data_IF_006980448183
#
_entry.id   IF_006980448183
#
_cell.length_a   1.000
_cell.length_b   1.000
_cell.length_c   1.000
_cell.angle_alpha   90.00
_cell.angle_beta   90.00
_cell.angle_gamma   90.00
#
_symmetry.space_group_name_H-M   'P 1'
#
loop_
_entity.id
_entity.type
_entity.pdbx_description
1 polymer ?
#
# COMPACT_ATOMS: atom_id res chain seq x y z
N UNK A 1 37.19 64.39 -25.04
CA UNK A 1 37.44 63.00 -24.97
C UNK A 1 36.22 62.61 -23.60
N UNK A 2 35.13 62.07 -24.09
CA UNK A 2 34.23 61.54 -23.07
C UNK A 2 34.09 60.07 -23.50
N UNK A 3 34.44 59.45 -22.27
CA UNK A 3 34.11 58.35 -21.90
C UNK A 3 33.14 57.83 -21.17
N UNK A 4 32.15 57.09 -22.22
CA UNK A 4 30.95 56.64 -21.56
C UNK A 4 31.23 55.69 -21.14
N UNK A 5 30.67 55.46 -20.17
CA UNK A 5 30.97 54.24 -18.60
C UNK A 5 29.07 53.26 -19.15
N UNK A 6 29.60 52.08 -19.71
CA UNK A 6 28.27 51.61 -20.15
C UNK A 6 28.40 50.52 -18.62
N UNK A 7 27.12 50.92 -18.17
CA UNK A 7 26.61 50.01 -16.86
C UNK A 7 25.76 48.91 -17.39
N UNK A 8 26.14 47.80 -17.63
CA UNK A 8 25.49 46.70 -17.96
C UNK A 8 24.67 46.01 -16.88
N UNK A 9 23.46 46.36 -16.40
CA UNK A 9 22.41 45.63 -15.77
C UNK A 9 22.13 44.31 -15.90
N UNK A 10 22.58 43.48 -15.67
CA UNK A 10 22.48 42.03 -15.42
C UNK A 10 21.27 41.71 -14.81
N UNK A 11 19.79 41.42 -15.40
CA UNK A 11 18.89 40.85 -14.11
C UNK A 11 18.93 39.82 -14.29
N UNK A 12 18.73 39.11 -13.14
CA UNK A 12 19.16 37.52 -13.09
C UNK A 12 17.52 37.44 -12.70
N UNK A 13 16.64 36.30 -14.00
CA UNK A 13 15.70 36.34 -13.80
C UNK A 13 15.52 34.48 -13.32
N UNK A 14 15.42 34.87 -11.84
CA UNK A 14 15.38 33.62 -11.16
C UNK A 14 14.33 32.56 -11.46
N UNK A 15 13.84 31.60 -12.27
CA UNK A 15 12.87 30.94 -12.81
C UNK A 15 12.63 29.88 -11.47
N UNK A 16 11.49 30.50 -10.69
CA UNK A 16 11.23 29.31 -9.70
C UNK A 16 10.75 28.10 -10.45
N UNK A 17 11.28 27.01 -10.16
CA UNK A 17 10.58 25.62 -10.09
C UNK A 17 9.85 25.09 -9.65
N UNK A 18 8.46 24.93 -10.11
CA UNK A 18 7.58 24.29 -9.55
C UNK A 18 7.88 23.32 -8.32
N UNK A 19 7.35 23.41 -7.35
CA UNK A 19 7.85 22.71 -6.15
C UNK A 19 7.08 21.46 -6.19
N UNK A 20 6.43 20.42 -7.18
CA UNK A 20 6.27 19.42 -7.28
C UNK A 20 7.35 18.06 -7.74
N UNK A 21 8.48 18.53 -7.99
CA UNK A 21 9.35 17.17 -8.00
C UNK A 21 8.59 16.10 -7.28
N UNK A 22 7.64 15.37 -7.20
CA UNK A 22 7.61 13.91 -6.71
C UNK A 22 8.99 12.91 -7.11
N UNK A 23 9.16 12.47 -6.09
CA UNK A 23 10.57 11.93 -5.89
C UNK A 23 10.17 10.64 -7.11
N UNK A 24 10.63 10.82 -8.21
CA UNK A 24 10.19 10.18 -9.63
C UNK A 24 11.21 9.32 -9.55
N UNK A 25 11.94 8.78 -7.95
CA UNK A 25 12.88 7.78 -7.95
C UNK A 25 12.12 6.72 -7.12
N UNK A 26 11.50 6.63 -6.89
CA UNK A 26 10.21 5.78 -6.71
C UNK A 26 9.06 4.80 -7.04
N UNK A 27 8.94 5.81 -8.19
CA UNK A 27 7.58 5.81 -8.95
C UNK A 27 7.83 5.10 -10.45
N UNK A 28 6.86 4.12 -10.20
CA UNK A 28 6.88 2.81 -11.62
C UNK A 28 5.90 3.21 -12.72
N UNK A 29 6.40 2.92 -13.81
CA UNK A 29 5.51 3.78 -15.20
C UNK A 29 4.87 2.57 -16.05
N UNK A 30 4.48 2.48 -16.96
CA UNK A 30 3.99 1.77 -18.31
C UNK A 30 5.40 1.98 -18.76
N UNK A 31 5.50 0.49 -19.39
CA UNK A 31 6.49 -0.13 -20.50
C UNK A 31 7.89 0.00 -19.62
N UNK A 32 7.84 0.14 -18.42
CA UNK A 32 9.24 -0.44 -17.46
C UNK A 32 9.55 -1.65 -17.48
N UNK A 33 10.67 -2.27 -17.39
CA UNK A 33 11.00 -3.99 -17.20
C UNK A 33 10.90 -4.00 -16.11
N UNK A 34 10.93 -5.46 -15.70
CA UNK A 34 10.60 -6.52 -14.35
C UNK A 34 12.15 -5.77 -13.83
N UNK A 35 13.32 -5.51 -14.60
CA UNK A 35 14.53 -5.36 -13.57
C UNK A 35 14.00 -3.62 -13.26
N UNK A 36 13.95 -2.45 -13.77
CA UNK A 36 13.13 -1.34 -13.60
C UNK A 36 12.45 -1.44 -12.26
N UNK A 37 11.11 -2.37 -11.86
CA UNK A 37 10.54 -2.04 -10.91
C UNK A 37 11.38 -2.49 -9.71
N UNK A 38 12.35 -4.02 -9.97
CA UNK A 38 12.81 -4.29 -8.77
C UNK A 38 13.80 -3.21 -8.21
N UNK A 39 14.61 -2.60 -9.21
CA UNK A 39 15.47 -1.34 -8.83
C UNK A 39 14.74 -0.06 -8.15
N UNK A 40 13.53 -0.19 -8.29
CA UNK A 40 12.97 0.97 -7.37
C UNK A 40 12.25 0.54 -6.67
N UNK A 41 11.32 -0.04 -6.72
CA UNK A 41 10.77 -1.02 -5.21
C UNK A 41 11.42 -2.12 -4.31
N UNK A 42 12.57 -2.39 -4.64
CA UNK A 42 13.06 -3.87 -4.16
C UNK A 42 12.56 -5.38 -4.84
N UNK A 43 12.72 -6.19 -3.87
CA UNK A 43 12.49 -7.49 -4.72
C UNK A 43 11.33 -7.95 -4.29
N UNK A 44 10.11 -8.37 -5.26
CA UNK A 44 9.29 -8.38 -4.97
C UNK A 44 9.45 -9.96 -4.15
N UNK A 45 7.97 -10.17 -3.00
CA UNK A 45 7.99 -11.49 -2.22
C UNK A 45 7.53 -12.21 -2.85
N UNK A 46 6.61 -12.09 -4.22
CA UNK A 46 6.06 -13.58 -5.00
C UNK A 46 6.31 -12.85 -6.23
N UNK A 47 6.85 -13.43 -7.23
CA UNK A 47 6.84 -13.64 -9.03
C UNK A 47 5.72 -14.99 -9.24
N UNK A 48 4.75 -14.75 -9.65
CA UNK A 48 3.91 -15.61 -10.94
C UNK A 48 3.80 -15.09 -12.06
N UNK A 49 4.25 -16.02 -13.32
CA UNK A 49 4.02 -16.41 -14.48
C UNK A 49 2.89 -16.86 -15.25
N UNK A 50 2.52 -16.55 -16.16
CA UNK A 50 0.58 -17.31 -17.06
C UNK A 50 1.24 -16.52 -18.02
N UNK A 51 1.55 -17.46 -18.93
CA UNK A 51 1.75 -17.30 -20.49
C UNK A 51 2.87 -15.76 -20.99
N UNK A 52 2.30 -14.83 -21.43
CA UNK A 52 2.90 -13.45 -21.39
C UNK A 52 3.12 -12.80 -20.11
N UNK A 53 1.99 -13.00 -19.22
CA UNK A 53 1.96 -12.04 -18.13
C UNK A 53 2.93 -12.37 -17.09
N UNK A 54 3.55 -11.50 -16.25
CA UNK A 54 4.34 -11.59 -14.85
C UNK A 54 3.34 -10.38 -14.10
N UNK A 55 2.90 -11.05 -12.86
CA UNK A 55 2.91 -10.28 -12.09
C UNK A 55 3.37 -10.36 -10.41
N UNK A 56 4.06 -9.15 -10.05
CA UNK A 56 5.20 -8.98 -8.87
C UNK A 56 4.51 -8.39 -7.98
N UNK A 57 3.96 -9.53 -6.56
CA UNK A 57 3.55 -8.94 -5.42
C UNK A 57 4.60 -8.19 -4.68
N UNK A 58 4.19 -7.48 -3.71
CA UNK A 58 4.99 -6.47 -2.83
C UNK A 58 4.30 -6.25 -1.56
N UNK A 59 4.92 -6.88 -0.73
CA UNK A 59 4.37 -6.19 0.70
C UNK A 59 4.07 -4.64 0.99
N UNK A 60 2.57 -5.13 1.71
CA UNK A 60 2.69 -2.89 1.67
C UNK A 60 2.11 -2.96 3.32
N UNK A 61 2.02 -3.88 3.94
CA UNK A 61 1.44 -4.18 5.74
C UNK A 61 0.11 -4.15 5.65
N UNK A 62 -1.09 -4.44 4.31
CA UNK A 62 -2.28 -4.57 4.42
C UNK A 62 -2.71 -6.17 4.46
N UNK A 63 -1.40 -6.68 4.05
CA UNK A 63 -1.93 -8.36 3.73
C UNK A 63 -2.42 -8.90 4.47
N UNK A 64 -2.33 -8.61 6.06
CA UNK A 64 -3.02 -9.39 7.03
C UNK A 64 -4.51 -9.06 7.74
N UNK A 65 -4.75 -7.65 7.58
CA UNK A 65 -6.18 -7.17 7.80
C UNK A 65 -6.76 -6.61 6.45
N UNK A 66 -6.42 -6.72 4.96
CA UNK A 66 -7.31 -6.68 3.95
C UNK A 66 -7.04 -7.72 2.99
N UNK A 67 -6.30 -8.73 2.88
CA UNK A 67 -5.56 -9.49 2.10
C UNK A 67 -4.80 -8.49 0.77
N UNK A 68 -4.34 -7.28 0.99
CA UNK A 68 -4.32 -6.34 -0.50
C UNK A 68 -2.47 -6.37 -0.26
N UNK A 69 -2.47 -6.84 -1.11
CA UNK A 69 -1.31 -6.73 -1.91
C UNK A 69 -1.10 -5.26 -3.06
N UNK A 70 0.40 -4.68 -2.96
CA UNK A 70 0.65 -3.93 -4.26
C UNK A 70 0.86 -4.93 -5.57
N UNK A 71 0.64 -4.71 -6.59
CA UNK A 71 1.14 -5.51 -8.02
C UNK A 71 1.26 -5.25 -8.86
N UNK A 72 2.15 -5.24 -9.29
CA UNK A 72 2.74 -5.14 -10.57
C UNK A 72 2.52 -6.02 -12.03
N UNK A 73 1.72 -5.30 -12.93
CA UNK A 73 1.98 -6.36 -13.92
C UNK A 73 2.52 -6.05 -15.57
N UNK A 74 3.01 -7.15 -15.75
CA UNK A 74 3.63 -7.17 -16.67
C UNK A 74 2.77 -8.25 -17.69
N UNK A 75 3.47 -7.13 -19.18
CA UNK A 75 2.53 -8.18 -20.34
C UNK A 75 4.18 -7.68 -21.15
N UNK A 76 4.29 -9.11 -21.75
CA UNK A 76 6.04 -9.15 -22.84
C UNK A 76 6.39 -8.41 -21.80
N UNK A 77 7.02 -9.04 -21.00
CA UNK A 77 8.27 -8.39 -20.37
C UNK A 77 8.22 -6.95 -19.97
N UNK A 78 7.19 -5.86 -20.25
CA UNK A 78 6.58 -4.70 -19.74
C UNK A 78 5.46 -4.33 -18.48
N UNK A 79 5.77 -3.07 -17.87
CA UNK A 79 5.16 -2.82 -16.97
C UNK A 79 3.54 -2.36 -18.03
N UNK A 80 2.15 -3.59 -17.71
CA UNK A 80 0.95 -2.62 -18.48
C UNK A 80 0.42 -1.92 -17.60
N UNK A 81 0.04 -2.27 -16.22
CA UNK A 81 -0.76 -1.63 -14.95
C UNK A 81 0.20 -1.78 -13.72
N UNK A 82 -0.40 -1.45 -12.65
CA UNK A 82 -0.20 -1.35 -11.44
C UNK A 82 -0.96 -1.47 -10.02
N UNK A 83 -1.38 -1.98 -9.10
CA UNK A 83 -2.46 -1.60 -8.37
C UNK A 83 -1.08 -1.28 -6.77
N UNK A 84 -1.69 0.23 -6.56
CA UNK A 84 -0.73 0.21 -5.26
C UNK A 84 -1.60 0.88 -4.18
N UNK A 85 -1.26 0.30 -2.57
CA UNK A 85 -2.20 0.79 -1.97
C UNK A 85 -1.06 1.01 -0.69
N UNK A 86 0.23 0.92 -1.00
CA UNK A 86 1.36 1.30 0.31
C UNK A 86 1.67 2.86 0.28
N UNK A 87 1.89 3.41 1.32
CA UNK A 87 2.29 4.68 1.54
C UNK A 87 4.09 4.55 0.87
N UNK A 88 4.59 5.51 0.11
CA UNK A 88 5.46 5.68 -0.85
C UNK A 88 5.73 5.10 -1.87
N UNK A 89 4.60 4.85 -2.37
CA UNK A 89 5.37 3.74 -3.85
C UNK A 89 4.05 4.78 -4.80
N UNK A 90 4.28 4.83 -5.70
CA UNK A 90 3.52 5.53 -6.83
C UNK A 90 3.97 4.87 -8.12
N UNK A 91 2.41 4.44 -8.88
CA UNK A 91 2.25 4.58 -10.11
C UNK A 91 1.71 5.66 -10.88
N UNK A 92 2.43 5.72 -11.65
CA UNK A 92 2.66 6.93 -12.97
C UNK A 92 1.44 6.30 -14.28
N UNK A 93 0.88 5.14 -14.67
CA UNK A 93 -0.18 5.04 -15.43
C UNK A 93 -1.53 5.19 -14.62
N UNK A 94 -2.64 4.73 -15.70
CA UNK A 94 -3.45 4.52 -15.00
C UNK A 94 -3.91 3.25 -14.68
N UNK A 95 -4.43 3.53 -13.60
CA UNK A 95 -4.48 2.07 -12.72
C UNK A 95 -5.94 1.13 -13.15
N UNK A 96 -6.16 0.27 -13.39
CA UNK A 96 -7.28 -0.42 -13.09
C UNK A 96 -8.42 -0.48 -12.26
N UNK A 97 -7.39 0.15 -10.90
CA UNK A 97 -8.18 -0.81 -9.31
C UNK A 97 -7.39 0.96 -8.75
N UNK A 98 -7.45 2.07 -8.79
CA UNK A 98 -6.87 3.34 -7.96
C UNK A 98 -7.15 3.11 -6.44
N UNK A 99 -6.83 3.99 -5.64
CA UNK A 99 -7.11 3.75 -4.36
C UNK A 99 -8.03 4.16 -4.02
N UNK A 100 -8.88 5.31 -4.79
CA UNK A 100 -10.31 5.86 -4.40
C UNK A 100 -11.36 4.32 -4.98
N UNK A 101 -10.75 3.47 -5.58
CA UNK A 101 -11.89 2.15 -5.83
C UNK A 101 -11.53 0.89 -4.68
N UNK A 102 -10.48 1.26 -3.64
CA UNK A 102 -9.79 0.35 -2.68
C UNK A 102 -11.50 -0.43 -1.90
N UNK A 103 -11.86 -1.73 -1.99
CA UNK A 103 -13.07 -1.99 -1.80
C UNK A 103 -12.44 -1.75 0.32
N UNK A 104 -13.44 -0.99 0.75
CA UNK A 104 -13.27 -1.02 2.10
C UNK A 104 -13.83 -2.41 3.06
N UNK A 105 -13.04 -2.65 3.97
CA UNK A 105 -12.96 -3.98 4.57
C UNK A 105 -14.13 -3.85 5.34
N UNK A 106 -15.43 -4.29 5.48
CA UNK A 106 -16.31 -4.33 6.79
C UNK A 106 -15.76 -5.58 7.02
N UNK A 107 -15.32 -5.70 8.17
CA UNK A 107 -15.19 -7.16 9.11
C UNK A 107 -16.35 -7.84 8.79
N UNK A 108 -16.75 -9.01 8.91
CA UNK A 108 -17.93 -9.84 8.99
C UNK A 108 -18.56 -9.66 10.09
N UNK A 109 -20.01 -8.97 10.43
CA UNK A 109 -20.40 -9.15 11.28
C UNK A 109 -19.93 -10.17 12.20
N UNK A 110 -19.97 -9.77 13.56
CA UNK A 110 -19.33 -10.90 14.56
C UNK A 110 -20.64 -11.23 14.89
N UNK A 111 -20.95 -12.56 14.78
CA UNK A 111 -22.11 -13.84 15.18
C UNK A 111 -22.49 -12.49 16.98
N UNK A 112 -23.59 -12.60 17.50
CA UNK A 112 -23.96 -12.25 18.90
C UNK A 112 -23.33 -12.88 19.21
N UNK A 113 -22.90 -12.48 20.52
CA UNK A 113 -22.21 -13.36 21.22
C UNK A 113 -22.95 -14.55 22.07
N UNK A 114 -22.40 -15.71 22.26
CA UNK A 114 -23.55 -16.62 22.87
C UNK A 114 -23.30 -16.41 24.39
N UNK A 115 -24.38 -16.17 25.13
CA UNK A 115 -25.15 -15.58 26.14
C UNK A 115 -24.31 -16.93 26.87
N UNK A 116 -23.17 -16.27 27.66
CA UNK A 116 -22.50 -17.48 28.43
C UNK A 116 -23.09 -18.41 29.73
N UNK A 117 -23.38 -19.94 29.33
CA UNK A 117 -24.03 -20.21 30.35
C UNK A 117 -23.79 -20.60 32.08
N UNK A 118 -23.22 -19.86 32.31
CA UNK A 118 -22.43 -19.58 33.91
C UNK A 118 -23.10 -18.68 34.53
N UNK A 119 -24.19 -18.24 34.44
CA UNK A 119 -24.92 -17.16 35.32
C UNK A 119 -26.39 -18.37 36.08
N UNK A 120 -26.36 -19.29 34.98
CA UNK A 120 -27.35 -19.74 36.48
C UNK A 120 -26.43 -21.35 36.99
N UNK A 121 -26.40 -21.03 38.09
CA UNK A 121 -26.56 -22.35 38.90
C UNK A 121 -24.59 -22.14 39.76
N UNK A 122 -25.13 -21.70 41.03
CA UNK A 122 -24.14 -21.93 41.90
C UNK A 122 -24.82 -23.09 42.69
N UNK A 123 -24.16 -23.80 42.69
CA UNK A 123 -24.75 -25.15 43.44
C UNK A 123 -24.77 -25.14 44.54
N UNK A 124 -26.03 -25.01 45.68
CA UNK A 124 -26.22 -24.83 46.57
C UNK A 124 -25.34 -25.26 47.77
N UNK A 125 -24.85 -24.86 48.81
CA UNK A 125 -24.53 -25.51 49.71
C UNK A 125 -24.68 -26.64 50.26
N UNK A 126 -24.21 -27.64 50.36
CA UNK A 126 -24.35 -29.43 50.61
C UNK A 126 -24.29 -28.76 52.12
N UNK A 127 -25.82 -28.49 53.09
CA UNK A 127 -25.73 -28.54 54.15
C UNK A 127 -25.31 -29.75 55.01
N UNK A 128 -24.58 -29.69 56.10
CA UNK A 128 -24.16 -31.01 56.75
C UNK A 128 -24.70 -32.05 57.11
N UNK A 129 -23.99 -32.98 56.58
CA UNK A 129 -24.66 -34.47 57.42
C UNK A 129 -24.39 -34.53 59.07
N UNK A 130 -25.25 -34.39 59.75
CA UNK A 130 -24.95 -34.71 61.67
C UNK A 130 -24.67 -35.64 61.36
N UNK A 131 -23.42 -36.39 61.53
CA UNK A 131 -23.40 -37.83 62.79
C UNK A 131 -23.81 -37.57 63.64
N UNK A 132 -24.39 -37.94 64.61
CA UNK A 132 -24.39 -38.32 65.86
C UNK A 132 -24.54 -39.60 66.33
N UNK A 133 -23.71 -39.90 67.63
CA UNK A 133 -23.34 -41.32 68.29
C UNK A 133 -24.41 -42.57 68.64
#
# INVERSE_FOLDING_TARGET
>A
MNKAIFVMCITATFAAAPAWAQDTTTAVRPGMSEADVTTRWGEPVAVRRIGDWTYLYYANGLEREAGFWDVVFLQGGQVVDAIVRAPGRTYLGQSSSPPERAPQFTPPAQPPANPRPDAAGAPGAVTGIRVTP
#
